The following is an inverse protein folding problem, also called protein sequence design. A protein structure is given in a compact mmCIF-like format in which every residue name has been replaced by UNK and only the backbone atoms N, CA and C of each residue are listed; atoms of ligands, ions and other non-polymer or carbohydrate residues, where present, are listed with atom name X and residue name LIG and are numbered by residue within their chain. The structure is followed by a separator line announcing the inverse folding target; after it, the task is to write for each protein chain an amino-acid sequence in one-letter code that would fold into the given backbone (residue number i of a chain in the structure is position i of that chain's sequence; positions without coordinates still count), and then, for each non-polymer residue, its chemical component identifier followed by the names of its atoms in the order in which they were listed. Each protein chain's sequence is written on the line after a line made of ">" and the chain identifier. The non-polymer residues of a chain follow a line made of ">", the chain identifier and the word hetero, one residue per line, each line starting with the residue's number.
data_IF_434731626750
#
_entry.id   IF_434731626750
#
_cell.length_a   1.000
_cell.length_b   1.000
_cell.length_c   1.000
_cell.angle_alpha   90.00
_cell.angle_beta   90.00
_cell.angle_gamma   90.00
#
_symmetry.space_group_name_H-M   'P 1'
#
loop_
_entity.id
_entity.type
_entity.pdbx_description
1 polymer ?
#
# COMPACT_ATOMS: atom_id res chain seq x y z
N UNK A 1 9.79 4.16 -3.58
CA UNK A 1 9.34 4.26 -5.06
C UNK A 1 7.91 4.92 -5.09
N UNK A 2 7.79 6.16 -5.35
CA UNK A 2 6.16 6.67 -5.55
C UNK A 2 6.12 6.97 -7.13
N UNK A 3 6.72 6.82 -7.92
CA UNK A 3 6.76 6.92 -9.29
C UNK A 3 5.58 6.25 -10.10
N UNK A 4 5.00 5.08 -9.79
CA UNK A 4 3.98 4.94 -10.38
C UNK A 4 2.67 5.44 -10.25
N UNK A 5 2.11 6.24 -9.32
CA UNK A 5 1.20 6.96 -8.71
C UNK A 5 0.23 7.85 -9.61
N UNK A 6 0.79 7.91 -10.69
CA UNK A 6 -0.22 9.88 -11.21
C UNK A 6 -0.84 8.68 -12.55
N UNK A 7 -1.16 7.57 -12.83
CA UNK A 7 -1.95 6.77 -13.36
C UNK A 7 -3.08 6.46 -12.36
N UNK A 8 -2.75 5.91 -11.33
CA UNK A 8 -3.91 5.75 -10.51
C UNK A 8 -4.52 6.92 -9.48
N UNK A 9 -4.18 7.96 -9.68
CA UNK A 9 -4.86 8.84 -9.45
C UNK A 9 -6.02 9.81 -10.43
N UNK A 10 -5.68 9.54 -11.60
CA UNK A 10 -6.53 10.01 -12.68
C UNK A 10 -7.55 8.51 -12.75
N UNK A 11 -7.63 7.69 -12.13
CA UNK A 11 -8.69 6.73 -12.36
C UNK A 11 -9.15 5.55 -11.26
N UNK A 12 -9.90 5.58 -11.16
CA UNK A 12 -10.72 5.29 -9.54
C UNK A 12 -11.50 3.92 -9.92
N UNK A 13 -11.33 2.92 -9.70
CA UNK A 13 -12.81 1.65 -9.51
C UNK A 13 -12.57 0.58 -8.54
N UNK A 14 -13.70 0.60 -8.06
CA UNK A 14 -14.06 -0.50 -7.30
C UNK A 14 -15.50 -0.99 -7.53
N UNK A 15 -15.25 -2.21 -6.74
CA UNK A 15 -16.75 -3.23 -7.30
C UNK A 15 -16.93 -3.84 -5.56
N UNK A 16 -18.34 -3.71 -5.30
CA UNK A 16 -18.87 -4.06 -3.83
C UNK A 16 -18.90 -5.28 -4.34
N UNK A 17 -19.08 -6.36 -3.39
CA UNK A 17 -19.82 -7.79 -3.61
C UNK A 17 -20.22 -8.28 -2.77
N UNK A 18 -21.16 -9.09 -2.70
CA UNK A 18 -21.50 -9.89 -1.53
C UNK A 18 -20.70 -11.05 -0.96
N UNK A 19 -20.77 -11.57 -0.08
CA UNK A 19 -19.95 -12.70 0.58
C UNK A 19 -19.54 -13.84 0.09
N UNK A 20 -20.31 -14.26 -1.11
CA UNK A 20 -20.15 -15.44 -2.58
C UNK A 20 -18.99 -14.31 -3.12
N UNK A 21 -18.76 -13.42 -3.11
CA UNK A 21 -18.07 -12.69 -4.10
C UNK A 21 -18.98 -12.18 -5.50
N UNK A 22 -19.65 -12.08 -5.53
CA UNK A 22 -21.20 -11.63 -6.59
C UNK A 22 -20.99 -10.35 -6.49
N UNK A 23 -20.74 -9.66 -7.69
CA UNK A 23 -20.87 -7.77 -7.72
C UNK A 23 -22.41 -7.69 -7.21
N UNK A 24 -21.98 -6.64 -6.53
CA UNK A 24 -24.02 -5.85 -5.95
C UNK A 24 -23.49 -4.37 -6.50
N UNK A 25 -22.45 -4.21 -6.67
CA UNK A 25 -23.00 -2.10 -7.20
C UNK A 25 -21.20 -2.12 -7.81
N UNK A 26 -20.71 -0.71 -8.54
CA UNK A 26 -19.11 -0.13 -8.72
C UNK A 26 -19.61 1.08 -8.57
N UNK A 27 -18.10 1.73 -8.34
CA UNK A 27 -17.25 2.39 -8.88
C UNK A 27 -16.70 2.89 -9.90
N UNK A 28 -17.22 3.56 -11.12
CA UNK A 28 -15.94 3.46 -12.00
C UNK A 28 -16.06 5.15 -12.70
N UNK A 29 -14.97 5.66 -12.64
CA UNK A 29 -15.00 7.41 -12.80
C UNK A 29 -13.31 7.58 -13.07
N UNK A 30 -13.29 8.26 -13.72
CA UNK A 30 -12.13 8.96 -14.58
C UNK A 30 -11.70 10.54 -14.17
N UNK A 31 -10.52 11.24 -14.02
CA UNK A 31 -10.61 12.50 -13.60
C UNK A 31 -9.49 13.21 -14.75
N UNK A 32 -9.69 14.36 -14.93
CA UNK A 32 -8.17 15.47 -15.46
C UNK A 32 -7.30 15.14 -14.32
N UNK A 33 -6.25 15.60 -15.19
CA UNK A 33 -4.54 15.18 -14.70
C UNK A 33 -4.63 16.74 -14.00
N UNK A 34 -4.62 16.76 -12.37
CA UNK A 34 -4.96 17.95 -11.66
C UNK A 34 -2.98 18.85 -12.04
N UNK A 35 -3.72 20.01 -12.15
CA UNK A 35 -2.18 20.93 -12.41
C UNK A 35 -1.21 20.85 -11.09
N UNK A 36 0.05 21.05 -12.51
CA UNK A 36 1.71 20.76 -12.28
C UNK A 36 1.86 18.91 -11.74
N UNK A 37 0.73 18.03 -11.83
CA UNK A 37 1.43 16.51 -11.86
C UNK A 37 1.91 16.01 -13.30
N UNK A 38 3.15 15.46 -13.61
CA UNK A 38 3.35 14.51 -14.19
C UNK A 38 3.38 13.29 -14.39
N UNK A 39 2.13 12.77 -15.21
CA UNK A 39 2.08 10.78 -15.14
C UNK A 39 3.71 10.81 -15.69
N UNK A 40 4.22 9.26 -15.06
CA UNK A 40 4.54 8.25 -15.41
C UNK A 40 4.44 8.07 -17.10
N UNK A 41 5.19 8.03 -17.71
CA UNK A 41 5.25 8.05 -19.40
C UNK A 41 4.34 6.77 -19.82
N UNK A 42 5.11 5.54 -19.37
CA UNK A 42 4.68 4.58 -19.27
C UNK A 42 3.25 3.91 -18.95
N UNK A 43 3.63 4.60 -18.05
CA UNK A 43 1.96 3.94 -16.90
C UNK A 43 1.26 4.67 -17.86
N UNK A 44 1.06 5.48 -18.58
CA UNK A 44 0.23 6.25 -19.45
C UNK A 44 0.03 5.13 -20.71
N UNK A 45 0.76 5.19 -21.42
CA UNK A 45 1.03 3.77 -22.07
C UNK A 45 0.61 2.88 -22.28
N UNK A 46 0.91 2.06 -20.79
CA UNK A 46 0.45 0.58 -20.74
C UNK A 46 -1.16 0.59 -20.68
N UNK A 47 -2.03 1.48 -19.83
CA UNK A 47 -3.10 2.17 -19.97
C UNK A 47 -4.02 2.72 -21.50
N UNK A 48 -2.98 2.62 -22.21
CA UNK A 48 -3.74 3.14 -23.43
C UNK A 48 -4.69 4.63 -23.32
N UNK A 49 -3.71 5.57 -22.30
CA UNK A 49 -4.23 6.60 -21.83
C UNK A 49 -3.57 7.77 -22.21
N UNK A 50 -3.75 8.97 -22.40
CA UNK A 50 -2.81 10.45 -23.02
C UNK A 50 -3.51 11.57 -21.96
N UNK A 51 -2.77 12.68 -21.51
CA UNK A 51 -3.08 13.62 -21.25
C UNK A 51 -4.10 14.13 -21.92
N UNK A 52 -4.24 14.75 -23.62
CA UNK A 52 -5.57 15.25 -24.25
C UNK A 52 -6.55 14.31 -23.81
N UNK A 53 -6.60 12.89 -23.70
CA UNK A 53 -7.45 12.35 -23.22
C UNK A 53 -8.10 12.72 -21.91
N UNK A 54 -7.43 12.89 -20.85
CA UNK A 54 -7.60 13.05 -19.67
C UNK A 54 -8.41 14.45 -19.54
N UNK A 55 -7.92 15.61 -20.50
CA UNK A 55 -8.23 17.01 -20.02
C UNK A 55 -9.23 16.61 -20.38
N UNK A 56 -10.17 15.82 -21.21
CA UNK A 56 -11.85 16.03 -21.93
C UNK A 56 -12.91 15.41 -20.66
N UNK A 57 -11.97 14.91 -19.46
CA UNK A 57 -12.80 14.04 -18.64
C UNK A 57 -13.73 15.50 -17.94
N UNK A 58 -14.50 15.14 -17.36
CA UNK A 58 -15.97 15.94 -16.64
C UNK A 58 -14.93 16.33 -15.67
N UNK A 59 -14.81 15.03 -14.54
CA UNK A 59 -14.52 15.61 -13.00
C UNK A 59 -12.79 15.82 -13.28
N UNK A 60 -12.54 16.71 -11.81
CA UNK A 60 -11.56 17.03 -11.52
C UNK A 60 -11.36 15.61 -10.56
N UNK A 61 -10.00 15.88 -10.62
CA UNK A 61 -9.48 15.01 -9.11
C UNK A 61 -10.44 15.11 -7.83
N UNK A 62 -10.16 16.00 -7.19
CA UNK A 62 -11.07 16.44 -6.30
C UNK A 62 -12.88 16.11 -6.26
N UNK A 63 -12.94 16.30 -7.22
CA UNK A 63 -14.63 16.10 -7.28
C UNK A 63 -14.68 14.44 -7.42
N UNK A 64 -13.68 13.55 -8.59
CA UNK A 64 -13.83 12.20 -8.33
C UNK A 64 -13.64 11.66 -7.24
N UNK A 65 -12.76 11.84 -6.51
CA UNK A 65 -12.59 11.65 -4.92
C UNK A 65 -13.62 11.85 -3.88
N UNK A 66 -13.91 12.83 -4.48
CA UNK A 66 -15.38 13.14 -3.58
C UNK A 66 -16.28 12.42 -3.65
N UNK A 67 -16.89 11.66 -4.96
CA UNK A 67 -17.74 10.68 -5.73
C UNK A 67 -17.16 9.57 -5.08
N UNK A 68 -16.09 9.26 -5.17
CA UNK A 68 -15.55 7.93 -4.55
C UNK A 68 -16.02 7.44 -2.95
N UNK A 69 -15.42 8.40 -2.26
CA UNK A 69 -16.06 8.64 -0.47
C UNK A 69 -17.51 8.80 -0.29
N UNK A 70 -18.57 9.22 -0.84
CA UNK A 70 -19.58 9.39 -0.78
C UNK A 70 -20.20 8.09 -1.10
N UNK A 71 -19.59 7.66 -2.46
CA UNK A 71 -19.91 5.73 -2.60
C UNK A 71 -19.66 4.90 -1.51
N UNK A 72 -18.34 4.90 -0.93
CA UNK A 72 -17.32 3.81 0.14
C UNK A 72 -18.88 4.27 1.18
N UNK A 73 -18.89 5.44 1.57
CA UNK A 73 -20.49 5.97 2.66
C UNK A 73 -21.44 5.42 2.96
N UNK A 74 -21.88 4.76 1.45
CA UNK A 74 -23.43 4.45 1.21
C UNK A 74 -23.56 3.35 1.04
N UNK A 75 -22.19 2.57 0.24
CA UNK A 75 -21.89 1.39 1.36
C UNK A 75 -21.95 0.39 1.94
N UNK A 76 -21.30 1.37 3.09
CA UNK A 76 -21.36 1.27 4.21
C UNK A 76 -19.96 0.59 4.99
N UNK A 77 -20.33 -0.26 6.09
CA UNK A 77 -18.71 -0.88 6.88
C UNK A 77 -18.25 -2.51 5.21
N UNK A 78 -17.26 -2.50 5.36
CA UNK A 78 -16.88 -3.33 4.13
C UNK A 78 -15.42 -4.29 4.25
N UNK A 79 -14.82 -4.65 4.29
CA UNK A 79 -13.48 -5.58 3.67
C UNK A 79 -13.09 -4.92 2.26
N UNK A 80 -11.96 -4.44 2.61
CA UNK A 80 -11.22 -3.31 1.25
C UNK A 80 -10.38 -4.58 0.56
N UNK A 81 -10.83 -5.16 -0.16
CA UNK A 81 -9.50 -6.38 -0.55
C UNK A 81 -9.13 -6.17 -2.25
N UNK A 82 -7.68 -6.10 -2.37
CA UNK A 82 -7.14 -5.57 -3.66
C UNK A 82 -5.90 -7.52 -3.89
N UNK A 83 -4.86 -7.11 -4.78
CA UNK A 83 -4.17 -7.62 -5.19
C UNK A 83 -2.99 -6.83 -5.26
N UNK A 84 -2.17 -6.77 -3.81
CA UNK A 84 -1.05 -6.25 -3.43
C UNK A 84 -1.40 -4.82 -2.99
N UNK A 85 -2.91 -4.72 -2.76
CA UNK A 85 -3.23 -3.39 -2.53
C UNK A 85 -2.83 -2.84 -1.16
N UNK A 86 -2.16 -3.49 -0.34
CA UNK A 86 -1.92 -3.50 1.14
C UNK A 86 -0.98 -2.47 1.45
N UNK A 87 0.12 -3.16 0.26
CA UNK A 87 1.60 -2.34 0.12
C UNK A 87 1.47 -1.16 -1.25
N UNK A 88 0.57 -1.15 -2.00
CA UNK A 88 1.18 0.04 -2.72
C UNK A 88 -0.58 0.50 -3.00
N UNK A 89 -1.78 0.16 -3.76
CA UNK A 89 -3.25 0.89 -4.24
C UNK A 89 -3.83 1.61 -2.75
N UNK A 90 -3.61 1.25 -1.42
CA UNK A 90 -4.15 1.38 -0.18
C UNK A 90 -3.34 2.79 0.19
N UNK A 91 -1.59 2.65 0.22
CA UNK A 91 -0.64 4.06 0.50
C UNK A 91 -0.94 5.05 -0.68
N UNK A 92 -1.00 5.16 -1.68
CA UNK A 92 -1.53 6.06 -2.79
C UNK A 92 -3.11 6.58 -2.73
N UNK A 93 -4.12 5.81 -2.02
CA UNK A 93 -5.53 6.50 -1.69
C UNK A 93 -5.58 6.63 0.08
N UNK A 94 -4.17 6.68 0.90
CA UNK A 94 -4.01 7.52 1.46
C UNK A 94 -3.24 8.88 1.42
N UNK A 95 -2.63 8.94 0.68
CA UNK A 95 -1.77 10.01 0.38
C UNK A 95 -3.05 11.11 -0.65
N UNK A 96 -3.92 10.65 -1.32
CA UNK A 96 -5.30 11.13 -2.45
C UNK A 96 -5.85 11.56 -0.95
N UNK A 97 -6.24 10.87 -0.18
CA UNK A 97 -7.17 11.62 1.10
C UNK A 97 -6.60 12.42 1.39
N UNK A 98 -5.29 12.30 1.84
CA UNK A 98 -4.59 12.84 2.69
C UNK A 98 -5.05 14.61 2.29
N UNK A 99 -4.60 14.79 0.87
CA UNK A 99 -4.23 15.71 -0.01
C UNK A 99 -5.47 16.34 -0.33
N UNK A 100 -7.16 15.47 -0.52
CA UNK A 100 -8.35 16.02 -0.73
C UNK A 100 -8.86 16.10 0.49
N UNK A 101 -8.50 16.57 1.96
CA UNK A 101 -8.74 16.70 2.84
C UNK A 101 -9.81 15.97 3.61
N UNK A 102 -9.98 14.15 3.03
CA UNK A 102 -10.84 13.50 3.24
C UNK A 102 -10.13 12.64 4.28
N UNK A 103 -10.12 11.94 5.07
CA UNK A 103 -10.08 11.09 6.61
C UNK A 103 -9.21 9.70 5.80
N UNK A 104 -7.83 10.13 5.83
CA UNK A 104 -6.71 9.34 5.28
C UNK A 104 -7.02 7.44 5.26
N UNK A 105 -7.51 6.64 6.67
CA UNK A 105 -7.58 5.59 7.05
C UNK A 105 -9.04 5.03 7.19
N UNK A 106 -9.92 5.53 6.23
CA UNK A 106 -11.03 5.29 6.08
C UNK A 106 -11.34 3.74 5.70
N UNK A 107 -10.62 3.30 4.97
CA UNK A 107 -10.57 1.43 4.66
C UNK A 107 -9.87 0.54 5.70
N UNK A 108 -9.65 1.49 6.32
CA UNK A 108 -9.05 0.60 7.73
C UNK A 108 -9.70 0.80 9.66
N UNK A 109 -10.45 1.45 9.32
CA UNK A 109 -11.21 2.50 10.69
C UNK A 109 -12.76 2.44 10.67
N UNK A 110 -13.63 2.67 11.65
CA UNK A 110 -14.51 2.82 11.74
C UNK A 110 -15.50 1.35 11.56
N UNK A 111 -14.71 0.32 11.88
CA UNK A 111 -15.43 -1.13 11.46
C UNK A 111 -14.91 -1.40 9.76
N UNK A 112 -14.51 -1.11 9.21
CA UNK A 112 -13.51 -1.28 7.51
C UNK A 112 -12.79 -2.04 8.29
N UNK A 113 -12.40 -2.78 7.18
CA UNK A 113 -11.06 -3.99 7.20
C UNK A 113 -10.74 -4.12 6.34
N UNK A 114 -9.63 -4.85 5.87
CA UNK A 114 -8.47 -4.87 5.00
C UNK A 114 -7.69 -6.57 4.49
N UNK A 115 -8.03 -6.75 3.08
CA UNK A 115 -7.60 -7.46 2.76
C UNK A 115 -6.34 -7.58 1.70
N UNK A 116 -5.58 -8.61 1.21
CA UNK A 116 -4.54 -8.62 0.14
C UNK A 116 -4.57 -9.90 -0.52
N UNK A 117 -5.18 -10.21 -1.93
CA UNK A 117 -4.92 -11.25 -2.36
C UNK A 117 -4.02 -11.92 -2.85
N UNK A 118 -2.90 -11.02 -3.38
CA UNK A 118 -1.38 -11.68 -3.23
C UNK A 118 -0.97 -12.78 -2.08
N UNK A 119 -1.10 -11.65 -0.57
CA UNK A 119 -0.76 -12.90 0.21
C UNK A 119 -1.53 -13.84 0.45
N UNK A 120 -2.69 -13.89 0.21
CA UNK A 120 -3.47 -15.43 -0.35
C UNK A 120 -3.25 -16.18 -0.88
N UNK A 121 -3.25 -16.11 -2.31
CA UNK A 121 -2.11 -16.33 -3.22
C UNK A 121 -1.24 -17.80 -2.98
N UNK A 122 -0.39 -16.63 -2.01
CA UNK A 122 0.91 -16.86 -1.79
C UNK A 122 1.07 -18.16 -0.53
N UNK A 123 -0.14 -17.94 0.30
CA UNK A 123 -0.32 -18.60 1.20
C UNK A 123 -0.95 -20.08 0.30
N UNK A 124 -1.85 -19.83 0.06
CA UNK A 124 -2.62 -21.18 -0.59
C UNK A 124 -2.13 -22.00 -1.61
N UNK A 125 -0.93 -21.59 -2.54
CA UNK A 125 -0.11 -22.22 -2.98
C UNK A 125 0.75 -23.23 -2.04
N UNK A 126 1.57 -22.52 -0.96
CA UNK A 126 2.38 -23.12 0.17
C UNK A 126 1.67 -24.56 1.09
N UNK A 127 0.01 -24.10 1.77
CA UNK A 127 -0.29 -24.83 2.38
C UNK A 127 -1.31 -25.53 1.62
N UNK A 128 -1.75 -25.55 0.31
CA UNK A 128 -2.40 -26.46 -0.58
C UNK A 128 -1.95 -26.26 -1.73
N UNK A 129 -0.90 -27.14 -2.63
CA UNK A 129 0.06 -27.28 -3.58
C UNK A 129 -1.47 -27.57 -4.43
N UNK A 130 -1.12 -26.29 -5.75
CA UNK A 130 -1.85 -26.29 -7.28
C UNK A 130 -3.20 -25.56 -7.19
N UNK A 131 -3.44 -25.18 -6.02
CA UNK A 131 -4.59 -24.48 -5.51
C UNK A 131 -5.02 -23.08 -6.81
N UNK A 132 -3.76 -22.83 -7.41
CA UNK A 132 -3.75 -21.57 -8.21
C UNK A 132 -2.18 -22.38 -9.17
N UNK A 133 -2.37 -21.58 -10.12
CA UNK A 133 -1.66 -22.33 -11.77
C UNK A 133 -0.32 -20.53 -11.57
N UNK A 134 0.82 -21.07 -11.47
CA UNK A 134 1.28 -20.04 -11.83
C UNK A 134 2.48 -19.83 -13.18
N UNK A 135 2.73 -18.93 -13.80
CA UNK A 135 4.14 -18.89 -14.22
C UNK A 135 5.66 -19.32 -13.48
N UNK A 136 6.20 -19.09 -14.10
CA UNK A 136 7.42 -19.61 -13.56
C UNK A 136 9.09 -18.20 -14.19
N UNK A 137 9.23 -18.10 -13.44
CA UNK A 137 10.31 -17.34 -14.00
C UNK A 137 12.00 -18.07 -14.15
N UNK A 138 12.77 -17.60 -14.84
CA UNK A 138 14.41 -18.15 -14.82
C UNK A 138 14.79 -18.98 -13.94
N UNK A 139 14.39 -18.31 -12.61
CA UNK A 139 14.97 -19.06 -11.85
C UNK A 139 14.39 -20.27 -10.88
N UNK A 140 13.31 -20.82 -11.87
CA UNK A 140 12.58 -21.44 -11.18
C UNK A 140 12.00 -21.44 -10.34
N UNK A 141 11.31 -19.93 -9.58
CA UNK A 141 10.41 -19.09 -8.84
C UNK A 141 9.10 -18.98 -9.47
N UNK A 142 7.85 -19.30 -8.72
CA UNK A 142 6.17 -18.79 -9.23
C UNK A 142 6.12 -17.20 -9.23
N UNK A 143 5.53 -17.43 -10.31
CA UNK A 143 5.12 -15.79 -10.37
C UNK A 143 3.84 -15.47 -10.06
N UNK A 144 4.06 -14.41 -8.80
CA UNK A 144 2.60 -14.09 -8.28
C UNK A 144 1.95 -12.76 -9.41
N UNK A 145 2.15 -12.68 -10.79
CA UNK A 145 1.67 -11.28 -11.15
C UNK A 145 0.19 -11.95 -12.11
N UNK A 146 -0.76 -10.57 -11.95
CA UNK A 146 -2.59 -10.85 -11.66
C UNK A 146 -3.02 -10.85 -13.03
N UNK A 147 -2.43 -10.36 -14.23
CA UNK A 147 -2.11 -10.48 -15.74
C UNK A 147 -1.82 -11.95 -16.22
N UNK A 148 -0.95 -12.38 -15.42
CA UNK A 148 -0.54 -13.68 -15.54
C UNK A 148 -1.17 -15.05 -14.95
N UNK A 149 -1.06 -15.06 -13.63
CA UNK A 149 -1.92 -15.67 -12.92
C UNK A 149 -4.03 -15.95 -13.64
N UNK A 150 -3.94 -14.89 -13.60
CA UNK A 150 -5.55 -15.11 -14.13
C UNK A 150 -5.80 -15.57 -15.35
N UNK A 151 -5.29 -15.23 -16.47
CA UNK A 151 -5.77 -16.62 -17.67
C UNK A 151 -4.87 -18.08 -17.44
N UNK A 152 -4.19 -18.68 -16.75
CA UNK A 152 -3.74 -19.39 -16.29
C UNK A 152 -4.48 -20.82 -15.69
N UNK A 153 -5.54 -19.79 -14.52
CA UNK A 153 -6.90 -20.13 -13.80
C UNK A 153 -7.86 -20.49 -14.77
N UNK A 154 -7.61 -19.73 -15.92
CA UNK A 154 -9.61 -19.56 -16.96
C UNK A 154 -10.09 -18.62 -16.18
N UNK A 155 -9.75 -17.74 -15.23
CA UNK A 155 -9.95 -16.35 -15.00
C UNK A 155 -10.01 -15.15 -16.60
N UNK A 156 -11.18 -14.89 -16.91
CA UNK A 156 -11.31 -13.52 -18.20
C UNK A 156 -10.62 -13.09 -17.20
N UNK A 157 -9.48 -12.67 -18.35
CA UNK A 157 -9.03 -10.54 -17.73
C UNK A 157 -9.14 -9.53 -18.60
N UNK A 158 -10.42 -9.37 -18.81
CA UNK A 158 -10.55 -8.68 -19.90
C UNK A 158 -9.62 -8.01 -20.78
N UNK A 159 -9.84 -6.72 -21.20
CA UNK A 159 -8.98 -6.14 -21.64
C UNK A 159 -7.81 -6.07 -20.48
N UNK A 160 -6.61 -6.79 -20.56
CA UNK A 160 -5.16 -6.88 -19.94
C UNK A 160 -4.55 -5.45 -19.72
N UNK A 161 -5.03 -4.86 -18.31
CA UNK A 161 -4.32 -3.71 -17.78
C UNK A 161 -5.42 -2.48 -17.63
N UNK A 162 -7.01 -2.86 -18.02
CA UNK A 162 -7.80 -2.02 -17.78
C UNK A 162 -7.90 -2.31 -16.25
N UNK A 163 -8.21 -1.29 -15.18
CA UNK A 163 -8.22 -1.56 -13.45
C UNK A 163 -9.30 -2.29 -13.63
N UNK A 164 -10.77 -1.82 -14.04
CA UNK A 164 -11.91 -3.32 -13.94
C UNK A 164 -11.23 -4.77 -14.29
N UNK A 165 -10.68 -4.82 -15.45
CA UNK A 165 -9.56 -6.23 -15.60
C UNK A 165 -9.34 -6.70 -14.37
N UNK A 166 -8.56 -5.82 -13.66
CA UNK A 166 -7.45 -6.09 -12.22
C UNK A 166 -8.90 -6.84 -11.17
N UNK A 167 -9.67 -5.46 -11.55
CA UNK A 167 -10.80 -5.83 -9.86
C UNK A 167 -11.66 -7.39 -10.47
N UNK A 168 -11.91 -7.86 -11.43
CA UNK A 168 -12.72 -8.76 -11.59
C UNK A 168 -11.44 -10.36 -11.88
N UNK A 169 -10.34 -10.21 -11.98
CA UNK A 169 -9.62 -10.80 -11.96
C UNK A 169 -9.10 -11.37 -10.45
N UNK A 170 -8.44 -10.16 -9.75
CA UNK A 170 -8.69 -10.38 -8.42
C UNK A 170 -10.13 -11.16 -7.84
N UNK A 171 -11.40 -10.74 -8.00
CA UNK A 171 -12.14 -11.39 -7.29
C UNK A 171 -12.25 -13.10 -7.87
N UNK A 172 -12.02 -13.10 -9.16
CA UNK A 172 -11.73 -14.18 -10.02
C UNK A 172 -11.11 -15.31 -8.87
N UNK A 173 -9.72 -14.87 -8.31
CA UNK A 173 -8.16 -15.68 -7.70
C UNK A 173 -9.18 -15.74 -6.41
N UNK A 174 -9.70 -14.65 -5.67
CA UNK A 174 -10.30 -14.94 -4.47
C UNK A 174 -11.61 -16.14 -4.62
N UNK A 175 -12.27 -16.03 -5.50
CA UNK A 175 -13.41 -17.27 -5.84
C UNK A 175 -12.84 -18.19 -5.66
N UNK A 176 -11.37 -18.83 -6.64
CA UNK A 176 -10.61 -20.07 -6.59
C UNK A 176 -10.11 -20.31 -5.04
N UNK A 177 -9.49 -19.48 -4.44
CA UNK A 177 -9.05 -19.68 -3.32
C UNK A 177 -10.19 -19.90 -2.15
N UNK A 178 -10.97 -19.65 -2.05
CA UNK A 178 -12.12 -19.88 -1.03
C UNK A 178 -12.54 -21.38 -1.39
N UNK A 179 -12.55 -21.21 -2.46
CA UNK A 179 -12.88 -23.40 -2.95
C UNK A 179 -12.32 -24.35 -2.89
N UNK A 180 -10.90 -23.89 -3.17
CA UNK A 180 -9.68 -24.95 -2.74
C UNK A 180 -8.94 -25.04 -2.42
N UNK A 181 -8.55 -23.98 -1.12
CA UNK A 181 -8.27 -23.79 -0.29
C UNK A 181 -9.07 -23.22 1.42
N UNK A 182 -9.83 -23.56 1.50
CA UNK A 182 -10.94 -23.37 2.52
C UNK A 182 -10.45 -22.52 3.34
N UNK A 183 -9.65 -23.23 3.94
CA UNK A 183 -9.03 -23.19 5.11
C UNK A 183 -8.13 -22.20 5.42
N UNK A 184 -7.35 -21.80 4.48
CA UNK A 184 -6.73 -20.41 4.13
C UNK A 184 -7.45 -19.03 3.83
N UNK A 185 -8.85 -19.29 3.01
CA UNK A 185 -9.62 -18.13 3.19
C UNK A 185 -10.39 -18.05 4.76
N UNK A 186 -10.67 -19.27 5.73
CA UNK A 186 -11.02 -18.67 6.88
C UNK A 186 -10.37 -18.13 7.66
N UNK A 187 -9.38 -18.27 7.65
CA UNK A 187 -7.95 -18.25 8.67
C UNK A 187 -7.79 -16.42 7.55
N UNK A 188 -8.02 -15.89 6.62
CA UNK A 188 -7.45 -14.58 6.48
C UNK A 188 -8.80 -13.96 6.51
N UNK A 189 -9.83 -14.54 6.59
CA UNK A 189 -11.20 -13.24 7.14
C UNK A 189 -10.84 -13.21 8.37
N UNK A 190 -10.20 -13.78 9.40
CA UNK A 190 -10.33 -13.57 11.09
C UNK A 190 -9.33 -12.75 11.10
N UNK A 191 -7.89 -12.49 9.81
CA UNK A 191 -6.63 -11.27 10.26
C UNK A 191 -7.29 -10.25 9.64
N UNK A 192 -8.42 -10.39 8.47
CA UNK A 192 -8.39 -8.72 7.67
C UNK A 192 -8.26 -7.53 8.81
N UNK A 193 -8.87 -8.21 10.07
CA UNK A 193 -9.04 -6.71 11.07
C UNK A 193 -7.85 -6.92 12.13
N UNK A 194 -7.28 -6.33 11.89
CA UNK A 194 -6.15 -5.75 12.93
C UNK A 194 -5.85 -6.23 14.45
N UNK A 195 -6.92 -6.05 14.71
CA UNK A 195 -6.98 -6.27 16.60
C UNK A 195 -7.96 -7.77 16.62
N UNK A 196 -8.20 -8.37 15.87
CA UNK A 196 -8.66 -9.74 15.55
C UNK A 196 -7.29 -10.68 15.82
N UNK A 197 -6.61 -10.28 14.50
CA UNK A 197 -5.18 -10.61 14.20
C UNK A 197 -4.15 -10.37 15.19
N UNK A 198 -4.28 -9.54 15.94
CA UNK A 198 -3.39 -9.01 17.32
C UNK A 198 -3.75 -9.89 18.38
N UNK A 199 -4.53 -9.83 18.54
CA UNK A 199 -5.22 -10.97 19.75
C UNK A 199 -5.09 -12.20 19.40
N UNK A 200 -5.21 -12.81 18.25
CA UNK A 200 -4.82 -13.90 17.92
C UNK A 200 -3.54 -14.55 18.08
N UNK A 201 -2.21 -13.78 17.78
CA UNK A 201 -1.25 -13.76 17.96
C UNK A 201 -0.77 -14.24 19.31
N UNK A 202 -1.19 -13.34 20.21
CA UNK A 202 -0.44 -13.14 21.74
C UNK A 202 -1.14 -14.63 22.79
N UNK A 203 -2.91 -14.66 21.59
CA UNK A 203 -3.89 -15.86 23.05
C UNK A 203 -2.60 -17.10 22.29
N UNK A 204 -2.60 -17.27 21.19
CA UNK A 204 -1.57 -18.90 20.57
C UNK A 204 -0.76 -19.26 21.25
N UNK A 205 -0.62 -20.19 21.73
CA UNK A 205 0.49 -20.81 21.88
C UNK A 205 1.57 -20.72 21.45
N UNK A 206 1.38 -21.48 20.26
CA UNK A 206 1.99 -21.15 18.97
C UNK A 206 1.05 -21.33 17.89
N UNK A 207 1.74 -20.81 16.41
CA UNK A 207 0.61 -20.82 15.01
C UNK A 207 1.66 -20.92 13.69
N UNK A 208 1.06 -20.80 13.05
CA UNK A 208 1.60 -20.91 11.61
C UNK A 208 1.64 -19.98 10.78
N UNK A 209 2.44 -19.28 10.08
CA UNK A 209 2.77 -18.22 9.17
C UNK A 209 3.67 -18.66 8.11
N UNK A 210 3.38 -17.96 6.83
CA UNK A 210 3.97 -17.70 5.78
C UNK A 210 4.83 -16.16 5.41
N UNK A 211 5.62 -16.49 5.04
CA UNK A 211 6.23 -15.04 4.21
C UNK A 211 7.19 -15.37 2.90
N UNK A 212 6.83 -14.43 2.17
CA UNK A 212 7.59 -14.04 1.02
C UNK A 212 8.90 -13.44 0.46
N UNK A 213 9.95 -14.07 0.63
CA UNK A 213 11.01 -13.79 -0.06
C UNK A 213 11.89 -14.75 -1.05
N UNK A 214 12.69 -13.79 -1.84
CA UNK A 214 13.93 -14.49 -2.44
C UNK A 214 12.55 -15.51 -3.58
N UNK A 215 11.56 -15.11 -4.00
CA UNK A 215 10.85 -15.72 -4.96
C UNK A 215 9.80 -16.63 -4.74
N UNK A 216 10.10 -16.83 -3.05
CA UNK A 216 9.53 -18.30 -2.17
C UNK A 216 8.60 -18.21 -1.07
N UNK A 217 7.48 -18.64 -1.21
CA UNK A 217 6.87 -18.59 0.20
C UNK A 217 7.78 -19.64 1.35
N UNK A 218 7.53 -19.23 2.25
CA UNK A 218 8.61 -20.16 3.14
C UNK A 218 7.46 -20.32 4.72
N UNK A 219 7.19 -21.30 5.35
CA UNK A 219 6.37 -21.33 6.50
C UNK A 219 7.00 -20.99 7.84
N UNK A 220 6.36 -20.75 8.74
CA UNK A 220 7.17 -20.56 10.10
C UNK A 220 6.07 -21.09 11.07
N UNK A 221 6.76 -21.69 12.10
CA UNK A 221 5.49 -22.00 13.22
C UNK A 221 6.27 -20.96 14.21
N UNK A 222 6.13 -20.07 15.30
CA UNK A 222 6.54 -19.57 15.76
C UNK A 222 5.07 -19.28 17.08
N UNK A 223 6.32 -18.66 17.76
CA UNK A 223 5.56 -18.23 19.14
C UNK A 223 5.51 -16.64 19.45
N UNK A 224 4.71 -15.59 20.14
CA UNK A 224 4.44 -14.47 20.42
C UNK A 224 5.53 -14.32 21.68
N UNK A 225 6.37 -13.68 21.25
CA UNK A 225 7.44 -12.82 22.09
C UNK A 225 7.16 -11.66 23.27
N UNK A 226 7.21 -10.64 22.44
CA UNK A 226 6.70 -9.43 22.70
C UNK A 226 6.27 -8.40 22.04
N UNK A 227 5.66 -7.23 22.09
CA UNK A 227 5.18 -6.07 20.94
C UNK A 227 6.31 -4.95 20.37
N UNK A 228 7.22 -5.09 19.25
CA UNK A 228 7.93 -3.74 18.99
C UNK A 228 7.59 -2.59 19.82
N UNK A 229 8.54 -1.94 20.05
CA UNK A 229 8.17 -0.60 20.88
C UNK A 229 7.90 0.67 20.05
N UNK A 230 8.09 0.63 19.03
CA UNK A 230 7.64 1.57 17.96
C UNK A 230 6.35 1.22 17.49
N UNK A 231 6.26 0.25 16.64
CA UNK A 231 5.41 -0.02 15.37
C UNK A 231 4.45 -0.93 16.40
N UNK A 232 4.27 -1.46 17.59
CA UNK A 232 3.47 -2.59 18.30
C UNK A 232 3.28 -3.63 17.85
N UNK A 233 4.28 -4.12 16.36
CA UNK A 233 3.96 -5.00 16.12
C UNK A 233 4.59 -6.67 16.60
N UNK A 234 3.92 -7.51 16.71
CA UNK A 234 4.36 -8.68 17.38
C UNK A 234 5.40 -9.52 16.99
N UNK A 235 6.23 -9.42 17.73
CA UNK A 235 7.65 -9.77 17.95
C UNK A 235 7.59 -11.75 18.20
N UNK A 236 7.87 -12.71 17.32
CA UNK A 236 7.50 -13.58 17.44
C UNK A 236 8.81 -14.44 17.48
N UNK A 237 8.57 -15.60 18.08
CA UNK A 237 10.49 -16.79 17.94
C UNK A 237 10.03 -17.60 16.96
N UNK A 238 11.01 -17.59 16.49
CA UNK A 238 10.60 -19.12 14.87
C UNK A 238 11.20 -20.43 15.77
N UNK A 239 10.06 -21.13 16.04
CA UNK A 239 10.37 -22.39 16.87
C UNK A 239 11.06 -23.64 16.18
N UNK A 240 11.67 -23.27 14.94
CA UNK A 240 12.79 -24.29 14.53
C UNK A 240 14.57 -23.77 15.26
N UNK A 241 14.12 -23.04 15.65
CA UNK A 241 15.60 -22.76 16.99
C UNK A 241 15.30 -23.30 18.15
N UNK A 242 16.18 -23.78 18.70
CA UNK A 242 15.75 -24.50 20.37
C UNK A 242 16.20 -23.02 20.81
N UNK A 243 15.19 -22.41 21.56
CA UNK A 243 14.99 -21.11 22.73
C UNK A 243 16.03 -20.98 23.79
N UNK A 244 16.53 -22.66 24.30
CA UNK A 244 17.10 -22.61 25.44
C UNK A 244 18.79 -21.66 25.43
N UNK A 245 19.38 -21.40 24.57
CA UNK A 245 20.43 -20.80 24.28
C UNK A 245 20.52 -19.39 24.49
N UNK A 246 19.03 -18.83 23.66
CA UNK A 246 18.80 -17.08 23.86
C UNK A 246 18.56 -16.48 25.19
N UNK A 247 17.45 -17.81 25.50
CA UNK A 247 16.77 -17.42 26.98
C UNK A 247 18.07 -16.71 27.84
N UNK A 248 18.96 -17.41 28.13
CA UNK A 248 20.11 -17.11 29.49
C UNK A 248 21.51 -15.97 28.71
N UNK A 249 20.76 -15.81 27.34
CA UNK A 249 21.89 -14.85 26.62
C UNK A 249 22.47 -13.57 27.23
N UNK A 250 23.37 -12.61 27.58
CA UNK A 250 23.55 -11.61 27.82
C UNK A 250 22.96 -10.41 26.34
N UNK A 251 22.70 -9.65 27.33
CA UNK A 251 21.78 -8.59 26.18
C UNK A 251 22.31 -7.94 24.58
N UNK A 252 24.26 -7.97 25.16
CA UNK A 252 25.30 -7.75 23.97
C UNK A 252 25.19 -8.56 23.30
N UNK A 253 25.48 -10.32 23.45
CA UNK A 253 25.40 -11.04 23.02
C UNK A 253 24.12 -11.44 21.95
N UNK A 254 23.04 -10.94 22.46
CA UNK A 254 21.70 -11.48 21.82
C UNK A 254 21.52 -10.57 20.83
N UNK A 255 22.00 -8.89 21.17
CA UNK A 255 21.89 -7.70 20.08
C UNK A 255 22.53 -8.58 18.69
N UNK A 256 23.67 -9.17 19.19
CA UNK A 256 24.29 -9.68 18.02
C UNK A 256 24.27 -10.70 17.17
N UNK A 257 23.73 -11.69 18.11
CA UNK A 257 22.44 -12.90 17.97
C UNK A 257 21.31 -12.80 16.47
N UNK A 258 20.57 -11.98 17.19
CA UNK A 258 19.71 -10.91 16.58
C UNK A 258 19.62 -10.50 14.95
N UNK A 259 21.10 -9.97 14.82
CA UNK A 259 21.69 -9.16 13.45
C UNK A 259 21.81 -10.56 12.77
N UNK A 260 22.45 -11.75 13.00
CA UNK A 260 22.39 -13.32 12.21
C UNK A 260 21.51 -13.49 11.40
N UNK A 261 22.05 -14.39 10.35
CA UNK A 261 20.82 -15.21 9.75
C UNK A 261 21.45 -16.92 9.93
N UNK A 262 20.70 -17.68 10.18
CA UNK A 262 19.02 -17.41 9.73
C UNK A 262 18.34 -16.79 11.39
N UNK A 263 17.64 -15.78 10.73
CA UNK A 263 16.56 -15.28 12.42
C UNK A 263 15.55 -15.80 12.89
N UNK A 264 15.97 -15.92 14.16
CA UNK A 264 15.07 -16.73 14.84
C UNK A 264 13.88 -15.86 15.62
N UNK A 265 13.75 -14.44 15.24
CA UNK A 265 13.36 -13.58 15.55
C UNK A 265 12.08 -12.92 14.72
N UNK A 266 10.97 -12.96 14.20
CA UNK A 266 10.30 -12.70 13.34
C UNK A 266 9.57 -11.29 13.60
N UNK A 267 9.02 -10.93 12.86
CA UNK A 267 7.96 -9.57 13.02
C UNK A 267 6.46 -10.13 12.18
N UNK A 268 6.01 -10.29 12.96
CA UNK A 268 4.47 -10.22 12.45
C UNK A 268 3.60 -8.95 11.79
N UNK A 269 3.63 -8.20 10.98
CA UNK A 269 2.98 -7.45 10.65
C UNK A 269 1.11 -7.37 10.90
N UNK A 270 0.55 -7.61 12.02
CA UNK A 270 -0.63 -7.78 11.83
C UNK A 270 -1.78 -7.15 11.50
N UNK A 271 -1.19 -5.51 10.53
CA UNK A 271 -1.90 -4.86 10.09
C UNK A 271 -2.03 -4.67 8.96
N UNK A 272 -1.07 -5.83 7.84
CA UNK A 272 -0.80 -5.83 6.90
C UNK A 272 -1.49 -7.26 6.40
N UNK A 273 -2.73 -7.72 6.96
CA UNK A 273 -3.07 -9.15 6.92
C UNK A 273 -2.33 -10.34 6.82
N UNK A 274 -1.69 -10.51 7.50
CA UNK A 274 -0.58 -11.72 7.76
C UNK A 274 -1.97 -13.03 8.00
N UNK A 275 -1.80 -13.74 7.37
CA UNK A 275 -2.17 -15.51 6.79
C UNK A 275 -1.84 -16.12 8.22
N UNK A 276 -2.44 -16.44 9.55
CA UNK A 276 -2.09 -17.23 10.33
C UNK A 276 -3.04 -18.70 10.24
N UNK A 277 -2.11 -19.87 10.16
CA UNK A 277 -2.86 -20.88 10.24
C UNK A 277 -2.63 -21.53 11.08
N UNK A 278 -3.48 -22.80 11.79
CA UNK A 278 -3.14 -23.53 12.91
C UNK A 278 -1.76 -24.21 12.87
N UNK A 279 -1.59 -24.60 14.36
CA UNK A 279 0.38 -25.11 13.65
C UNK A 279 0.47 -26.42 13.37
N UNK A 280 -0.77 -27.05 13.44
CA UNK A 280 -0.66 -28.26 12.62
C UNK A 280 -0.21 -28.46 11.10
N UNK A 281 -0.06 -27.14 10.05
CA UNK A 281 0.22 -27.07 8.40
C UNK A 281 1.74 -26.86 8.49
N UNK A 282 2.31 -26.56 9.77
CA UNK A 282 3.80 -26.67 10.02
C UNK A 282 4.27 -28.32 9.80
N UNK A 283 3.74 -29.13 9.79
CA UNK A 283 3.91 -30.81 10.42
C UNK A 283 3.94 -31.20 8.38
N UNK A 284 3.42 -30.11 7.33
CA UNK A 284 3.94 -30.23 6.10
C UNK A 284 5.21 -30.24 5.81
N UNK A 285 6.15 -29.29 6.28
CA UNK A 285 7.84 -29.36 5.90
C UNK A 285 8.54 -29.90 7.02
N UNK A 286 9.45 -30.45 6.05
CA UNK A 286 10.10 -31.36 7.13
C UNK A 286 10.99 -30.76 8.55
N UNK A 287 11.52 -29.60 8.31
CA UNK A 287 12.27 -28.66 9.34
C UNK A 287 10.88 -28.65 10.66
N UNK A 288 10.11 -28.70 10.73
CA UNK A 288 9.22 -28.66 11.77
C UNK A 288 8.55 -29.86 11.95
N UNK A 289 8.24 -30.66 11.25
CA UNK A 289 7.84 -32.35 11.44
C UNK A 289 8.85 -33.05 11.68
N UNK A 290 10.24 -32.92 11.79
CA UNK A 290 11.44 -33.54 12.13
C UNK A 290 11.61 -33.00 14.00
N UNK A 291 11.00 -32.27 13.97
CA UNK A 291 11.33 -31.33 15.53
C UNK A 291 9.91 -32.06 15.92
N UNK A 292 8.96 -32.58 15.65
CA UNK A 292 7.32 -32.72 16.77
C UNK A 292 6.93 -31.98 16.69
N UNK A 293 5.55 -31.81 17.55
CA UNK A 293 4.74 -31.16 18.00
C UNK A 293 5.03 -30.65 19.18
N UNK A 294 5.01 -31.63 19.91
CA UNK A 294 5.45 -31.75 21.36
C UNK A 294 6.52 -30.82 21.50
N UNK A 295 7.46 -31.41 20.81
CA UNK A 295 8.98 -30.35 21.16
C UNK A 295 8.77 -28.71 20.77
N UNK A 296 7.98 -28.78 19.64
CA UNK A 296 7.54 -27.07 19.02
C UNK A 296 7.03 -26.17 20.41
N UNK A 297 5.78 -27.03 20.74
CA UNK A 297 4.89 -26.82 22.39
C UNK A 297 6.02 -26.92 23.20
N UNK A 298 6.89 -27.50 24.02
CA UNK A 298 7.96 -27.36 24.97
C UNK A 298 8.75 -26.01 24.29
N UNK A 299 9.05 -25.38 23.44
CA UNK A 299 9.77 -24.41 23.18
C UNK A 299 9.19 -23.19 22.91
N UNK A 300 7.53 -23.08 22.78
CA UNK A 300 6.52 -21.80 22.34
C UNK A 300 6.71 -21.72 24.00
N UNK A 301 6.45 -22.64 25.13
CA UNK A 301 6.42 -22.73 26.22
C UNK A 301 7.49 -22.16 27.40
N UNK A 302 8.53 -22.60 27.11
CA UNK A 302 9.76 -21.96 27.42
C UNK A 302 9.51 -20.20 26.82
N UNK A 303 9.29 -19.96 25.72
CA UNK A 303 9.26 -18.13 25.39
C UNK A 303 8.08 -17.48 26.40
N UNK A 304 7.10 -18.12 26.43
CA UNK A 304 5.92 -17.26 26.77
C UNK A 304 6.05 -17.64 27.97
N UNK A 305 6.91 -18.64 28.88
CA UNK A 305 6.54 -17.85 30.34
C UNK A 305 8.05 -17.15 30.53
N UNK A 306 8.93 -16.65 29.53
CA UNK A 306 9.79 -16.05 30.05
C UNK A 306 10.17 -14.10 29.83
N UNK A 307 9.56 -13.68 30.94
CA UNK A 307 8.77 -11.67 30.71
C UNK A 307 10.35 -11.68 30.61
N UNK A 308 11.16 -11.80 31.13
CA UNK A 308 12.79 -11.59 30.99
C UNK A 308 13.29 -11.48 29.70
N UNK A 309 12.87 -12.74 28.76
CA UNK A 309 13.42 -12.40 27.63
C UNK A 309 12.95 -11.67 26.86
N UNK A 310 11.60 -11.56 26.87
CA UNK A 310 11.17 -10.29 26.11
C UNK A 310 11.07 -9.12 26.61
N UNK A 311 11.40 -8.78 27.54
CA UNK A 311 12.35 -7.27 28.16
C UNK A 311 13.36 -7.28 27.55
N UNK A 312 14.35 -8.30 27.10
CA UNK A 312 15.89 -8.25 26.76
C UNK A 312 15.86 -8.02 25.19
N UNK A 313 14.70 -8.86 24.62
CA UNK A 313 14.36 -8.30 23.18
C UNK A 313 13.58 -6.96 23.15
N UNK A 314 12.58 -6.65 24.07
CA UNK A 314 12.12 -5.29 23.80
C UNK A 314 13.62 -4.10 23.77
N UNK A 315 14.17 -4.24 24.62
CA UNK A 315 15.21 -3.10 25.21
C UNK A 315 16.59 -3.42 23.82
N UNK A 316 16.42 -4.67 23.38
CA UNK A 316 17.64 -4.25 22.04
C UNK A 316 16.68 -3.68 20.69
N UNK A 317 15.29 -3.68 20.42
CA UNK A 317 14.54 -2.82 19.92
C UNK A 317 14.68 -1.34 19.89
N UNK A 318 14.58 -1.23 21.66
CA UNK A 318 14.27 0.52 21.66
C UNK A 318 15.81 0.65 21.20
N UNK A 319 16.47 -0.02 21.39
CA UNK A 319 18.45 0.85 21.39
C UNK A 319 18.80 0.75 19.49
N UNK A 320 18.05 -0.16 18.74
CA UNK A 320 17.91 0.19 17.65
C UNK A 320 16.98 1.66 16.70
N UNK A 321 16.20 1.33 17.70
CA UNK A 321 15.55 3.07 17.52
C UNK A 321 16.31 4.38 17.84
N UNK A 322 16.55 4.04 18.46
CA UNK A 322 17.64 5.29 19.47
C UNK A 322 18.06 5.30 18.59
N UNK A 323 19.25 4.07 17.98
CA UNK A 323 20.49 4.64 16.60
C UNK A 323 20.02 5.00 15.80
N UNK A 324 18.80 4.80 15.17
CA UNK A 324 17.96 5.29 13.76
C UNK A 324 17.46 6.65 13.80
N UNK A 325 17.12 6.87 14.96
CA UNK A 325 16.59 8.26 15.32
C UNK A 325 17.66 9.39 15.33
N UNK A 326 19.19 8.89 15.94
CA UNK A 326 19.95 9.84 16.15
C UNK A 326 20.48 9.76 14.82
N UNK A 327 20.32 9.14 13.58
CA UNK A 327 21.25 9.17 12.40
C UNK A 327 20.34 9.51 11.01
N UNK A 328 19.01 9.90 12.11
CA UNK A 328 17.99 10.74 10.88
C UNK A 328 18.32 11.94 10.52
N UNK A 329 19.17 12.54 9.44
CA UNK A 329 18.81 13.95 9.08
C UNK A 329 17.49 14.61 9.18
N UNK A 330 17.16 15.25 9.37
CA UNK A 330 15.56 16.17 9.01
C UNK A 330 15.87 16.42 7.76
N UNK A 331 15.41 15.71 7.02
CA UNK A 331 15.21 16.29 5.62
C UNK A 331 13.67 16.94 5.76
N UNK A 332 13.91 18.32 5.26
CA UNK A 332 12.47 19.19 4.99
C UNK A 332 11.72 18.15 4.02
N UNK A 333 10.61 17.07 4.63
CA UNK A 333 9.50 16.56 4.04
C UNK A 333 8.56 17.63 3.28
N UNK A 334 8.58 17.54 1.75
CA UNK A 334 7.39 18.16 1.13
C UNK A 334 6.03 18.14 2.04
N UNK A 335 4.89 18.55 1.53
CA UNK A 335 3.87 18.54 2.67
C UNK A 335 2.93 17.19 1.85
N UNK A 336 3.30 16.88 0.89
CA UNK A 336 2.44 15.47 0.42
C UNK A 336 3.39 14.34 0.23
N UNK A 337 4.37 14.46 0.96
CA UNK A 337 5.45 13.09 1.58
C UNK A 337 5.04 13.04 2.52
N UNK A 338 4.80 13.89 3.57
CA UNK A 338 4.35 14.48 5.46
C UNK A 338 3.27 13.61 6.29
N UNK A 339 2.06 12.59 5.14
CA UNK A 339 1.44 12.00 5.80
C UNK A 339 1.98 11.51 7.28
N UNK A 340 2.99 10.75 7.12
CA UNK A 340 3.27 9.81 7.93
C UNK A 340 4.20 11.09 9.14
N UNK A 341 4.90 12.08 8.90
CA UNK A 341 5.40 12.64 9.98
C UNK A 341 4.55 13.36 11.66
N UNK A 342 3.27 13.26 11.34
CA UNK A 342 2.30 13.12 12.27
C UNK A 342 0.61 12.46 11.89
N UNK A 343 0.18 12.08 13.02
CA UNK A 343 -1.39 12.17 12.87
C UNK A 343 -2.06 13.84 12.34
N UNK A 344 -3.31 13.30 11.73
CA UNK A 344 -4.04 14.86 12.42
C UNK A 344 -4.66 14.37 13.77
N UNK A 345 -5.07 15.93 13.85
CA UNK A 345 -5.87 15.92 15.48
C UNK A 345 -7.09 15.49 15.26
N UNK A 346 -7.63 14.96 16.27
CA UNK A 346 -9.14 14.93 16.17
C UNK A 346 -10.01 16.08 15.68
N UNK A 347 -9.73 16.88 16.24
CA UNK A 347 -10.15 18.91 15.82
C UNK A 347 -10.05 18.90 14.54
N UNK A 348 -8.88 18.71 14.20
CA UNK A 348 -8.56 18.88 12.10
C UNK A 348 -9.61 18.05 11.94
N UNK A 349 -9.46 16.51 12.16
CA UNK A 349 -10.76 15.45 11.28
C UNK A 349 -12.11 15.88 11.60
N UNK A 350 -12.46 16.76 12.40
CA UNK A 350 -14.24 17.07 12.73
C UNK A 350 -14.22 18.56 11.61
N UNK A 351 -13.26 19.12 11.48
CA UNK A 351 -13.47 19.84 10.23
C UNK A 351 -13.49 19.73 8.69
N UNK A 352 -12.48 18.92 8.41
CA UNK A 352 -12.51 17.87 7.17
C UNK A 352 -13.84 17.87 6.81
N UNK A 353 -15.23 17.41 7.13
CA UNK A 353 -16.12 17.58 6.75
C UNK A 353 -17.26 19.12 6.30
N UNK A 354 -16.81 19.92 7.33
CA UNK A 354 -17.19 21.10 6.79
C UNK A 354 -16.66 21.91 5.91
N UNK A 355 -15.32 21.68 5.82
CA UNK A 355 -14.56 22.24 4.06
C UNK A 355 -15.33 21.49 3.41
N UNK A 356 -15.83 20.24 3.38
CA UNK A 356 -16.43 19.69 1.68
C UNK A 356 -18.03 19.91 1.92
N UNK A 357 -18.68 20.17 2.91
CA UNK A 357 -20.17 21.02 2.77
C UNK A 357 -20.71 22.70 2.62
N UNK A 358 -19.57 23.31 2.44
CA UNK A 358 -19.74 24.81 2.77
C UNK A 358 -19.56 24.63 0.83
N UNK A 359 -20.10 25.98 0.84
CA UNK A 359 -19.62 26.60 -0.88
C UNK A 359 -18.24 27.02 -1.00
N UNK A 360 -17.51 26.99 -2.41
CA UNK A 360 -16.61 27.18 -2.10
C UNK A 360 -16.00 28.72 -1.73
N UNK A 361 -16.46 29.79 -2.02
CA UNK A 361 -16.64 30.84 -1.30
C UNK A 361 -15.90 30.83 0.67
N UNK A 362 -16.53 30.12 1.20
CA UNK A 362 -16.55 30.34 2.42
C UNK A 362 -15.66 28.59 2.70
N UNK A 363 -15.07 28.54 1.52
CA UNK A 363 -13.84 27.54 1.89
C UNK A 363 -12.33 28.15 2.35
N UNK A 364 -12.28 29.36 2.39
CA UNK A 364 -11.20 29.72 3.04
C UNK A 364 -11.45 29.90 4.34
N UNK A 365 -12.53 30.00 4.64
CA UNK A 365 -12.80 30.49 6.40
C UNK A 365 -12.84 28.88 7.13
N UNK A 366 -13.11 28.08 6.27
CA UNK A 366 -12.77 26.78 7.08
C UNK A 366 -11.41 26.58 7.28
N UNK A 367 -10.75 26.81 5.49
CA UNK A 367 -9.56 26.44 6.26
C UNK A 367 -8.63 27.27 6.97
N UNK A 368 -8.92 28.11 7.26
CA UNK A 368 -7.97 28.84 8.51
C UNK A 368 -8.48 28.25 10.04
N UNK A 369 -9.41 27.61 9.90
CA UNK A 369 -9.65 26.58 11.42
C UNK A 369 -8.95 25.59 11.53
N UNK A 370 -7.85 24.81 10.55
CA UNK A 370 -7.11 23.97 10.87
C UNK A 370 -6.08 24.43 11.74
N UNK A 371 -5.82 23.34 12.60
CA UNK A 371 -4.29 23.86 13.33
C UNK A 371 -3.05 23.51 12.28
N UNK A 372 -3.29 22.10 12.12
CA UNK A 372 -2.27 21.53 11.16
C UNK A 372 -1.81 22.41 9.97
N UNK A 373 -1.14 22.52 9.70
CA UNK A 373 -0.30 23.04 8.39
C UNK A 373 -0.65 22.97 7.25
N UNK A 374 -0.17 21.40 7.24
CA UNK A 374 -0.42 20.69 5.96
C UNK A 374 -1.90 20.50 5.37
N UNK A 375 -2.69 20.25 6.33
CA UNK A 375 -4.03 20.69 6.11
C UNK A 375 -4.36 21.86 5.66
N UNK A 376 -4.25 23.23 5.71
CA UNK A 376 -4.62 24.81 5.66
C UNK A 376 -3.56 24.60 4.07
N UNK A 377 -2.77 24.09 4.01
CA UNK A 377 -1.74 24.06 2.63
C UNK A 377 -2.58 23.50 1.53
N UNK A 378 -2.78 22.17 2.04
CA UNK A 378 -3.62 21.50 0.71
C UNK A 378 -5.39 21.75 0.96
N UNK A 379 -5.56 22.47 1.32
CA UNK A 379 -6.99 23.23 1.49
C UNK A 379 -7.02 24.51 0.49
N UNK A 380 -5.97 25.18 0.46
CA UNK A 380 -5.40 26.29 0.14
C UNK A 380 -4.98 25.40 -1.61
N UNK A 381 -4.55 24.56 -1.84
CA UNK A 381 -4.08 24.38 -2.91
C UNK A 381 -5.34 23.44 -3.71
N UNK A 382 -6.14 23.13 -2.93
CA UNK A 382 -7.10 22.38 -3.82
C UNK A 382 -8.31 24.13 -4.56
N UNK A 383 -8.25 24.89 -3.85
CA UNK A 383 -8.44 25.94 -4.17
C UNK A 383 -8.24 26.84 -5.40
N UNK A 384 -6.64 26.58 -5.14
CA UNK A 384 -5.41 26.59 -6.50
C UNK A 384 -6.24 26.12 -7.73
N UNK A 385 -6.13 24.97 -7.49
CA UNK A 385 -6.45 23.77 -8.93
C UNK A 385 -8.27 23.80 -9.22
N UNK A 386 -9.26 24.11 -8.22
CA UNK A 386 -10.54 24.23 -8.55
C UNK A 386 -11.49 25.52 -8.86
N UNK A 387 -10.97 26.61 -8.16
CA UNK A 387 -11.47 28.04 -8.02
C UNK A 387 -10.37 29.12 -7.54
N UNK A 388 -9.04 29.08 -8.54
CA UNK A 388 -7.97 30.04 -8.37
C UNK A 388 -8.69 31.54 -8.17
N UNK A 389 -9.38 31.70 -8.62
CA UNK A 389 -10.78 33.50 -8.38
C UNK A 389 -10.57 33.44 -6.97
N UNK A 390 -10.60 32.77 -5.87
CA UNK A 390 -11.15 32.68 -4.84
C UNK A 390 -9.96 32.99 -3.52
N UNK A 391 -8.46 32.46 -4.22
CA UNK A 391 -7.03 33.06 -3.66
C UNK A 391 -6.66 34.23 -3.54
N UNK A 392 -5.93 34.91 -2.25
CA UNK A 392 -5.55 35.87 -2.28
C UNK A 392 -4.45 35.75 -3.43
N UNK A 393 -3.55 36.63 -4.24
CA UNK A 393 -2.53 36.74 -4.88
C UNK A 393 -1.60 36.75 -4.15
N UNK A 394 -1.24 36.90 -3.06
CA UNK A 394 -0.28 36.27 -2.02
C UNK A 394 -0.35 34.49 -2.28
N UNK A 395 -1.58 34.16 -1.64
CA UNK A 395 -1.66 32.49 -1.67
C UNK A 395 -1.45 31.74 -2.99
N UNK A 396 -2.47 32.56 -3.94
CA UNK A 396 -1.71 31.92 -5.34
C UNK A 396 -0.14 31.79 -5.79
N UNK A 397 0.72 32.68 -5.48
CA UNK A 397 1.68 33.20 -5.83
C UNK A 397 2.67 31.87 -5.02
N UNK A 398 2.04 31.70 -3.80
CA UNK A 398 2.93 30.79 -2.53
C UNK A 398 2.74 29.33 -3.21
N UNK A 399 1.69 28.68 -3.26
CA UNK A 399 1.18 27.41 -4.24
C UNK A 399 1.40 27.10 -5.81
N UNK A 400 1.60 28.62 -6.43
CA UNK A 400 2.21 28.24 -7.76
C UNK A 400 4.02 28.12 -7.83
N UNK A 401 4.86 28.87 -7.16
CA UNK A 401 6.04 28.57 -6.62
C UNK A 401 6.69 27.50 -6.10
N UNK A 402 5.67 26.90 -5.48
CA UNK A 402 5.78 25.18 -4.77
C UNK A 402 5.64 24.24 -6.13
N UNK A 403 4.65 24.56 -6.45
CA UNK A 403 4.76 23.90 -7.63
C UNK A 403 5.73 23.96 -8.78
N UNK A 404 6.34 25.22 -9.24
CA UNK A 404 7.24 25.23 -10.30
C UNK A 404 8.31 24.99 -10.23
N UNK A 405 8.83 25.11 -8.53
CA UNK A 405 9.94 24.54 -7.86
C UNK A 405 10.03 22.68 -7.97
N UNK A 406 8.96 21.92 -7.54
CA UNK A 406 9.10 21.13 -7.62
C UNK A 406 8.84 20.13 -9.28
N UNK A 407 8.39 20.47 -9.99
CA UNK A 407 8.43 20.45 -11.48
C UNK A 407 9.54 20.20 -12.24
N UNK A 408 10.41 21.95 -11.74
CA UNK A 408 11.74 21.99 -12.49
C UNK A 408 12.87 21.79 -11.53
N UNK A 409 12.60 20.90 -10.60
CA UNK A 409 13.89 20.47 -10.12
C UNK A 409 14.38 19.47 -11.20
N UNK A 410 15.96 19.49 -11.14
CA UNK A 410 16.89 18.62 -11.54
C UNK A 410 17.73 17.67 -10.50
N UNK A 411 17.03 17.68 -9.41
CA UNK A 411 17.21 16.70 -8.31
C UNK A 411 16.98 15.68 -8.50
N UNK A 412 17.18 14.28 -7.79
CA UNK A 412 16.55 13.26 -7.80
C UNK A 412 15.45 13.05 -7.05
N UNK A 413 14.41 13.93 -7.37
CA UNK A 413 13.01 13.18 -6.47
C UNK A 413 12.45 12.04 -6.71
N UNK A 414 11.55 12.27 -5.83
CA UNK A 414 10.05 11.04 -5.77
C UNK A 414 9.43 11.14 -6.74
N UNK A 415 9.10 12.06 -7.82
CA UNK A 415 7.94 12.45 -8.19
C UNK A 415 8.74 12.82 -9.59
N UNK A 416 7.94 12.76 -11.11
CA UNK A 416 8.31 13.04 -11.97
C UNK A 416 8.49 14.46 -12.26
N UNK A 417 9.67 14.69 -12.55
CA UNK A 417 9.54 16.13 -12.42
C UNK A 417 10.51 16.31 -14.36
N UNK A 418 9.97 17.68 -15.01
CA UNK A 418 10.10 18.04 -16.36
C UNK A 418 11.39 17.79 -16.91
N UNK A 419 12.44 17.79 -16.47
CA UNK A 419 13.85 17.49 -17.44
C UNK A 419 14.02 15.78 -17.00
N UNK A 420 13.31 15.34 -16.20
CA UNK A 420 13.60 14.09 -16.02
C UNK A 420 12.72 12.98 -16.93
N UNK A 421 11.06 13.96 -17.34
CA UNK A 421 10.10 13.42 -18.48
C UNK A 421 10.62 13.22 -19.40
N UNK A 422 11.58 14.83 -20.10
CA UNK A 422 12.20 14.37 -21.07
C UNK A 422 13.23 13.51 -21.73
N UNK A 423 13.80 13.42 -20.05
CA UNK A 423 14.97 12.18 -20.53
C UNK A 423 14.06 10.98 -20.94
N UNK A 424 13.19 10.48 -20.11
CA UNK A 424 12.45 9.51 -20.19
C UNK A 424 11.33 9.38 -21.32
N UNK A 425 11.07 10.31 -22.04
CA UNK A 425 10.23 10.54 -23.42
C UNK A 425 11.65 9.97 -24.70
N UNK A 426 12.52 10.76 -24.54
CA UNK A 426 13.55 10.25 -25.47
C UNK A 426 14.20 9.04 -25.35
N UNK A 427 14.18 8.50 -24.42
CA UNK A 427 14.47 6.60 -24.05
C UNK A 427 13.28 5.88 -24.72
N UNK A 428 12.16 6.44 -24.37
CA UNK A 428 10.96 5.44 -24.37
C UNK A 428 11.10 5.52 -25.86
N UNK A 429 11.17 6.91 -26.84
CA UNK A 429 10.84 7.02 -27.98
C UNK A 429 12.12 6.54 -29.28
N UNK A 430 13.00 6.22 -29.07
CA UNK A 430 13.88 5.46 -29.32
C UNK A 430 13.97 4.20 -29.41
N UNK A 431 13.27 3.43 -28.01
CA UNK A 431 13.11 2.04 -28.60
C UNK A 431 11.68 1.46 -28.87
N UNK A 432 10.18 2.52 -29.05
CA UNK A 432 9.56 2.32 -29.79
C UNK A 432 9.53 2.69 -31.22
N UNK A 433 10.46 3.71 -31.61
CA UNK A 433 11.02 3.45 -32.88
C UNK A 433 11.27 2.31 -34.09
N UNK A 434 12.59 1.52 -32.44
CA UNK A 434 13.05 0.37 -33.32
C UNK A 434 12.04 -0.66 -32.94
N UNK A 435 11.43 -0.63 -32.40
CA UNK A 435 9.88 -1.47 -32.07
C UNK A 435 9.05 -1.38 -33.19
N UNK A 436 9.00 -0.43 -34.01
CA UNK A 436 7.56 -0.10 -34.76
C UNK A 436 6.62 -0.34 -34.25
N UNK A 437 6.47 0.69 -33.09
CA UNK A 437 5.28 1.02 -32.26
C UNK A 437 4.45 2.28 -32.62
N UNK A 438 3.71 2.31 -33.59
CA UNK A 438 3.37 3.84 -34.02
C UNK A 438 2.62 4.44 -32.81
N UNK A 439 1.21 3.49 -32.23
CA UNK A 439 0.46 3.75 -31.74
C UNK A 439 1.08 4.45 -29.69
N UNK A 440 2.06 3.71 -29.18
CA UNK A 440 2.58 4.22 -28.32
C UNK A 440 3.28 5.73 -28.96
N UNK A 441 4.14 5.94 -29.79
CA UNK A 441 4.88 7.34 -30.11
C UNK A 441 4.08 8.24 -30.44
N UNK A 442 2.62 8.10 -30.59
CA UNK A 442 1.59 9.07 -30.39
C UNK A 442 0.93 9.17 -29.19
N UNK A 443 1.13 8.22 -28.25
CA UNK A 443 0.92 8.82 -26.53
C UNK A 443 1.92 9.16 -25.98
N UNK A 444 3.49 9.34 -26.32
CA UNK A 444 4.20 9.55 -26.16
C UNK A 444 4.31 11.14 -26.53
N UNK A 445 4.23 11.67 -27.80
CA UNK A 445 3.84 13.00 -28.52
C UNK A 445 3.02 13.78 -27.65
N UNK A 446 1.99 13.18 -26.92
CA UNK A 446 0.95 13.82 -26.42
C UNK A 446 1.24 14.43 -24.85
N UNK A 447 2.00 13.48 -24.33
CA UNK A 447 2.62 13.34 -23.14
C UNK A 447 3.78 14.69 -23.19
N UNK A 448 4.53 14.69 -24.56
CA UNK A 448 5.41 15.60 -24.49
C UNK A 448 5.05 17.11 -24.79
N UNK A 449 3.71 17.42 -25.35
CA UNK A 449 3.14 18.14 -25.67
C UNK A 449 2.94 18.87 -24.37
N UNK A 450 2.02 17.97 -23.61
CA UNK A 450 1.69 18.40 -22.60
C UNK A 450 3.00 18.92 -21.71
N UNK A 451 3.85 18.41 -21.18
CA UNK A 451 5.12 18.68 -20.38
C UNK A 451 5.48 20.03 -21.23
N UNK A 452 5.80 20.42 -22.34
CA UNK A 452 6.16 21.74 -23.09
C UNK A 452 4.86 22.57 -22.42
N UNK A 453 3.34 23.16 -22.38
CA UNK A 453 2.51 23.45 -22.09
C UNK A 453 2.81 23.98 -20.27
N UNK A 454 3.36 23.09 -19.75
CA UNK A 454 3.57 22.91 -18.63
C UNK A 454 4.96 23.69 -17.59
N UNK A 455 6.07 23.65 -18.76
CA UNK A 455 7.33 23.78 -18.66
C UNK A 455 6.95 25.61 -19.37
N UNK A 456 6.56 26.04 -20.06
CA UNK A 456 5.98 27.67 -20.16
C UNK A 456 5.49 28.32 -19.11
N UNK A 457 4.63 26.99 -18.77
CA UNK A 457 3.19 28.04 -17.80
C UNK A 457 4.33 28.26 -16.10
N UNK A 458 4.95 27.12 -15.63
CA UNK A 458 5.65 26.74 -14.29
C UNK A 458 6.83 27.82 -14.43
N UNK A 459 7.86 27.71 -15.64
CA UNK A 459 8.85 28.35 -15.85
C UNK A 459 8.80 30.28 -15.74
N UNK A 460 7.38 30.76 -15.51
CA UNK A 460 7.14 32.10 -15.34
C UNK A 460 6.79 32.51 -14.07
N UNK A 461 7.06 31.85 -12.89
CA UNK A 461 6.45 31.55 -11.44
C UNK A 461 7.51 32.88 -10.55
#
# INVERSE_FOLDING_TARGET
>A
QFASSAASDVYKRQVLTNDNLDELDRFDARCRLSPGIIPEAMALIVNKTSPSMLKKSNLSHYEMIRQFVETLKRWGKATYIGFNSIEFDEEFLRCTLFQTLEYPYITSTNGNTRGDILSLARAANLYYPNTLKNSVNEKGNDVYKLDQMAPLNGIEHGDAHSAIGDVIATIGIAKLISKKAPNVWKASMLTMDKNQSLELIKKELLFCTNEYFYGRSRPYVQTFICQHPQYQWPLCFDLRHDPSPYLKMPIKELTAAMKKQPKFIRTVRHNKHPVIMNPSYGNQFDEYKLIGTKKLEERAKMIKNNEAFAEKVSSVKRSEIDEKEQTKSQEDLYNEESIYAKFTSTEDNKIMPEFHSVDWNKKLQVISKFKDERLQYFGKKLLYMEKPEILTKSDFNIIHKDISKKLLSTNNENWNTIPRTYSEIDTLRAKFEKENQPEKLKILDDINAYVEDLEKYYSSA
#
